data_IF_866914781719
#
_entry.id   IF_866914781719
#
_cell.length_a   1.000
_cell.length_b   1.000
_cell.length_c   1.000
_cell.angle_alpha   90.00
_cell.angle_beta   90.00
_cell.angle_gamma   90.00
#
_symmetry.space_group_name_H-M   'P 1'
#
loop_
_entity.id
_entity.type
_entity.pdbx_description
1 polymer ?
#
# COMPACT_ATOMS: atom_id res chain seq x y z
N UNK A 1 9.51 24.42 -23.02
CA UNK A 1 10.07 23.69 -24.01
C UNK A 1 9.87 21.97 -24.07
N UNK A 2 9.22 21.18 -24.32
CA UNK A 2 8.51 20.33 -24.64
C UNK A 2 9.89 19.23 -25.10
N UNK A 3 10.18 18.18 -24.11
CA UNK A 3 11.20 17.30 -23.99
C UNK A 3 10.90 16.47 -25.58
N UNK A 4 11.95 16.28 -26.75
CA UNK A 4 12.33 15.60 -27.48
C UNK A 4 11.97 14.09 -27.39
N UNK A 5 11.35 13.58 -28.66
CA UNK A 5 10.92 12.33 -28.76
C UNK A 5 12.34 11.21 -28.75
N UNK A 6 13.52 11.48 -29.14
CA UNK A 6 14.76 11.33 -29.09
C UNK A 6 15.33 11.05 -27.75
N UNK A 7 15.43 12.04 -26.34
CA UNK A 7 15.28 12.08 -25.29
C UNK A 7 14.38 11.83 -24.43
N UNK A 8 12.61 11.65 -24.72
CA UNK A 8 12.46 10.19 -24.11
C UNK A 8 12.84 8.62 -23.73
N UNK A 9 12.86 8.56 -25.24
CA UNK A 9 13.30 7.37 -25.22
C UNK A 9 14.63 6.88 -24.86
N UNK A 10 15.82 8.04 -24.93
CA UNK A 10 16.89 7.18 -24.24
C UNK A 10 16.51 7.20 -22.79
N UNK A 11 15.45 8.01 -22.07
CA UNK A 11 15.30 7.78 -20.67
C UNK A 11 14.64 6.60 -20.24
N UNK A 12 13.50 5.79 -21.10
CA UNK A 12 13.15 4.73 -21.17
C UNK A 12 14.24 3.50 -21.24
N UNK A 13 14.82 3.49 -22.13
CA UNK A 13 15.98 2.52 -22.24
C UNK A 13 16.88 2.30 -20.86
N UNK A 14 16.90 3.82 -20.46
CA UNK A 14 18.05 3.73 -19.39
C UNK A 14 17.01 3.12 -18.01
N UNK A 15 15.74 3.31 -18.07
CA UNK A 15 15.16 2.97 -17.03
C UNK A 15 15.18 1.66 -16.94
N UNK A 16 14.36 0.97 -18.09
CA UNK A 16 14.71 -0.57 -18.36
C UNK A 16 15.85 -1.35 -18.42
N UNK A 17 16.96 -0.50 -18.16
CA UNK A 17 18.30 -1.21 -18.43
C UNK A 17 18.49 -1.52 -16.61
N UNK A 18 18.55 -0.34 -15.81
CA UNK A 18 18.47 -0.26 -14.38
C UNK A 18 17.51 -1.02 -13.93
N UNK A 19 16.29 -1.56 -14.22
CA UNK A 19 15.10 -2.26 -13.33
C UNK A 19 15.50 -3.54 -13.52
N UNK A 20 16.25 -4.05 -15.05
CA UNK A 20 17.01 -5.41 -15.22
C UNK A 20 17.60 -5.16 -14.00
N UNK A 21 18.80 -4.41 -14.21
CA UNK A 21 20.04 -4.43 -13.20
C UNK A 21 19.43 -4.80 -11.35
N UNK A 22 18.71 -4.62 -11.36
CA UNK A 22 18.17 -3.65 -9.70
C UNK A 22 16.89 -5.12 -9.62
N UNK A 23 16.68 -6.11 -10.43
CA UNK A 23 15.46 -6.94 -10.51
C UNK A 23 15.94 -8.40 -9.44
N UNK A 24 17.24 -8.67 -9.66
CA UNK A 24 17.90 -9.93 -8.87
C UNK A 24 18.31 -9.71 -7.41
N UNK A 25 18.53 -7.87 -7.12
CA UNK A 25 18.98 -7.49 -6.12
C UNK A 25 17.77 -7.46 -5.29
N UNK A 26 16.77 -7.00 -5.87
CA UNK A 26 15.12 -7.15 -4.86
C UNK A 26 14.75 -8.25 -4.56
N UNK A 27 14.87 -9.26 -5.23
CA UNK A 27 14.14 -10.66 -5.41
C UNK A 27 15.22 -11.17 -4.21
N UNK A 28 16.41 -10.80 -4.38
CA UNK A 28 17.66 -11.19 -2.54
C UNK A 28 16.96 -10.43 -1.79
N UNK A 29 16.55 -9.20 -1.86
CA UNK A 29 16.09 -8.47 -0.36
C UNK A 29 14.91 -9.19 0.45
N UNK A 30 14.03 -9.74 -0.59
CA UNK A 30 13.05 -10.05 -0.49
C UNK A 30 12.85 -11.39 0.03
N UNK A 31 13.75 -12.56 -0.12
CA UNK A 31 14.27 -13.76 0.50
C UNK A 31 14.84 -13.19 2.10
N UNK A 32 15.85 -12.29 2.39
CA UNK A 32 16.42 -11.72 3.52
C UNK A 32 15.28 -11.50 3.91
N UNK A 33 14.21 -10.06 3.98
CA UNK A 33 13.43 -10.51 4.40
C UNK A 33 12.44 -11.43 5.37
N UNK A 34 12.25 -12.37 4.23
CA UNK A 34 11.51 -13.34 4.37
C UNK A 34 12.15 -14.16 5.86
N UNK A 35 12.81 -14.05 5.73
CA UNK A 35 14.01 -15.03 6.29
C UNK A 35 14.18 -14.42 7.84
N UNK A 36 14.31 -13.22 7.66
CA UNK A 36 14.48 -12.20 9.08
C UNK A 36 12.55 -12.46 9.71
N UNK A 37 11.74 -12.68 9.23
CA UNK A 37 10.80 -12.17 9.46
C UNK A 37 10.37 -14.02 9.91
N UNK A 38 10.96 -15.16 9.39
CA UNK A 38 10.69 -16.55 10.20
C UNK A 38 11.58 -16.54 11.20
N UNK A 39 12.77 -15.73 11.28
CA UNK A 39 13.58 -15.74 12.56
C UNK A 39 12.51 -15.06 13.94
N UNK A 40 12.06 -13.77 13.35
CA UNK A 40 11.13 -13.52 14.48
C UNK A 40 9.95 -14.44 14.91
N UNK A 41 9.41 -15.06 14.09
CA UNK A 41 8.32 -15.93 14.04
C UNK A 41 8.73 -17.25 15.00
N UNK A 42 9.72 -17.57 14.81
CA UNK A 42 10.79 -18.44 15.53
C UNK A 42 10.56 -18.34 16.93
N UNK A 43 11.44 -17.22 17.25
CA UNK A 43 11.88 -16.25 18.47
C UNK A 43 10.71 -15.99 19.08
N UNK A 44 9.70 -15.97 18.56
CA UNK A 44 7.90 -15.62 19.32
C UNK A 44 8.37 -14.04 19.43
N UNK A 45 8.79 -13.46 19.13
CA UNK A 45 9.80 -11.63 19.49
C UNK A 45 10.13 -11.02 18.58
N UNK A 46 9.85 -9.71 18.37
CA UNK A 46 10.47 -8.63 17.15
C UNK A 46 11.59 -7.82 18.06
N UNK A 47 12.73 -7.95 17.01
CA UNK A 47 13.92 -7.70 17.00
C UNK A 47 13.96 -6.42 16.19
N UNK A 48 15.84 -5.61 17.08
CA UNK A 48 15.98 -4.49 16.55
C UNK A 48 17.19 -5.06 15.97
N UNK A 49 17.92 -4.74 15.04
CA UNK A 49 19.32 -4.53 14.67
C UNK A 49 20.12 -3.59 14.28
N UNK A 50 20.98 -3.42 15.06
CA UNK A 50 22.09 -2.41 14.56
C UNK A 50 22.54 -2.11 13.39
N UNK A 51 23.21 -2.05 12.42
CA UNK A 51 24.26 -2.92 11.75
C UNK A 51 25.18 -1.43 11.61
N UNK A 52 25.98 -1.92 12.34
CA UNK A 52 27.56 -0.64 12.01
C UNK A 52 27.53 -0.26 10.76
N UNK A 53 27.42 1.91 10.91
CA UNK A 53 27.52 2.20 9.84
C UNK A 53 26.86 2.00 8.59
N UNK A 54 25.27 1.54 7.97
CA UNK A 54 24.63 0.84 7.53
C UNK A 54 23.16 1.32 7.86
N UNK A 55 22.67 1.07 9.57
CA UNK A 55 21.95 1.37 9.73
C UNK A 55 20.79 0.57 10.66
N UNK A 56 19.62 0.68 10.63
CA UNK A 56 18.92 -0.42 11.59
C UNK A 56 17.57 -0.80 11.00
N UNK A 57 17.70 -2.01 11.13
CA UNK A 57 16.79 -3.51 10.59
C UNK A 57 15.72 -3.79 11.70
N UNK A 58 13.95 -3.06 11.71
CA UNK A 58 13.45 -3.34 13.02
C UNK A 58 12.46 -4.83 11.69
N UNK A 59 12.04 -5.86 12.74
CA UNK A 59 11.47 -6.49 12.96
C UNK A 59 10.42 -6.80 13.63
N UNK A 60 8.76 -6.43 13.46
CA UNK A 60 8.14 -6.73 14.55
C UNK A 60 7.52 -8.27 14.60
N UNK A 61 7.35 -8.36 16.31
CA UNK A 61 6.69 -9.50 16.15
C UNK A 61 5.24 -9.94 15.76
N UNK A 62 5.29 -11.29 15.25
CA UNK A 62 3.72 -11.53 15.17
C UNK A 62 2.80 -11.43 16.20
N UNK A 63 1.55 -10.54 15.26
CA UNK A 63 0.51 -10.46 16.21
C UNK A 63 -0.56 -11.37 15.67
N UNK A 64 -1.10 -12.12 16.29
CA UNK A 64 -2.95 -12.85 15.98
C UNK A 64 -3.65 -11.44 15.96
N UNK A 65 -4.70 -12.39 15.15
CA UNK A 65 -5.63 -11.89 14.76
C UNK A 65 -6.32 -10.86 16.30
N UNK A 66 -6.73 -9.82 16.87
CA UNK A 66 -7.47 -9.40 17.64
C UNK A 66 -9.19 -9.46 17.49
N UNK A 67 -10.07 -10.09 18.06
CA UNK A 67 -11.49 -9.42 18.08
C UNK A 67 -11.59 -7.92 18.89
N UNK A 68 -11.83 -7.60 17.75
CA UNK A 68 -12.15 -5.73 18.78
C UNK A 68 -13.72 -5.54 18.80
N UNK A 69 -14.43 -7.09 18.40
CA UNK A 69 -15.74 -6.64 18.52
C UNK A 69 -16.59 -6.78 17.03
N UNK A 70 -17.82 -6.65 17.32
CA UNK A 70 -18.74 -6.46 15.91
C UNK A 70 -18.91 -4.79 15.47
N UNK A 71 -18.75 -4.58 14.44
CA UNK A 71 -18.87 -3.14 14.30
C UNK A 71 -20.19 -2.71 13.14
N UNK A 72 -21.08 -2.61 13.49
CA UNK A 72 -22.21 -2.53 12.05
C UNK A 72 -21.72 -1.91 10.90
N UNK A 73 -21.91 -2.33 10.13
CA UNK A 73 -21.39 -1.41 8.35
C UNK A 73 -23.15 -1.30 7.48
N UNK A 74 -22.94 -0.09 7.04
CA UNK A 74 -23.63 0.42 6.00
C UNK A 74 -24.18 -0.04 4.74
N UNK A 75 -24.88 -0.94 4.39
CA UNK A 75 -24.80 -1.56 3.24
C UNK A 75 -25.09 -0.30 2.36
N UNK A 76 -24.08 -0.37 1.88
CA UNK A 76 -24.06 1.22 0.56
C UNK A 76 -25.16 1.16 -0.28
N UNK A 77 -25.29 -0.43 -1.18
CA UNK A 77 -26.10 -0.36 -2.10
C UNK A 77 -28.11 -0.48 -1.54
N UNK A 78 -27.97 -1.00 -0.51
CA UNK A 78 -29.28 -0.76 0.18
C UNK A 78 -29.87 0.31 0.58
N UNK A 79 -28.42 1.77 1.12
CA UNK A 79 -28.99 2.99 1.58
C UNK A 79 -29.20 4.15 0.53
N UNK A 80 -28.56 3.23 -0.94
CA UNK A 80 -28.68 3.83 -1.67
C UNK A 80 -30.02 3.68 -2.63
N UNK A 81 -31.17 2.29 -2.43
CA UNK A 81 -32.07 1.86 -2.92
C UNK A 81 -33.52 2.53 -2.25
N UNK A 82 -32.74 3.26 -1.09
CA UNK A 82 -33.74 3.77 -0.12
C UNK A 82 -34.56 4.55 -0.67
N UNK A 83 -35.72 4.81 -0.57
CA UNK A 83 -36.76 6.21 -0.70
C UNK A 83 -35.87 7.45 -0.13
N UNK A 84 -36.36 8.58 -0.87
CA UNK A 84 -35.61 9.90 -0.36
C UNK A 84 -35.47 10.28 1.07
N UNK A 85 -37.08 10.06 1.12
CA UNK A 85 -37.58 10.29 2.87
C UNK A 85 -37.10 9.51 3.95
N UNK A 86 -36.73 8.43 3.50
CA UNK A 86 -35.64 7.47 4.38
C UNK A 86 -34.26 7.74 4.46
N UNK A 87 -33.65 8.00 3.60
CA UNK A 87 -32.67 8.59 3.37
C UNK A 87 -32.22 9.66 4.31
N UNK A 88 -33.20 10.81 3.87
CA UNK A 88 -33.27 11.77 4.96
C UNK A 88 -32.97 11.64 6.09
N UNK A 89 -34.15 10.97 7.17
CA UNK A 89 -34.67 10.64 8.07
C UNK A 89 -33.29 10.21 8.84
N UNK A 90 -32.27 9.28 8.30
CA UNK A 90 -30.86 8.63 9.00
C UNK A 90 -30.20 9.42 8.91
N UNK A 91 -30.06 10.94 8.13
CA UNK A 91 -29.33 11.75 8.53
C UNK A 91 -29.63 12.82 9.57
N UNK A 92 -31.07 13.03 9.14
CA UNK A 92 -31.73 13.74 10.80
C UNK A 92 -31.37 13.42 12.09
N UNK A 93 -31.41 11.98 11.73
CA UNK A 93 -31.07 10.97 13.21
C UNK A 93 -29.55 10.77 13.58
N UNK A 94 -28.76 11.27 12.33
CA UNK A 94 -27.15 11.23 13.21
C UNK A 94 -26.57 9.93 12.59
N UNK A 95 -27.43 9.17 11.66
CA UNK A 95 -26.87 7.26 11.43
C UNK A 95 -26.15 7.58 10.51
N UNK A 96 -26.19 8.45 9.30
CA UNK A 96 -25.53 8.57 8.20
C UNK A 96 -24.60 10.41 8.48
N UNK A 97 -23.70 10.21 8.08
CA UNK A 97 -23.03 11.71 7.28
C UNK A 97 -22.09 11.77 5.84
N UNK A 98 -22.65 12.22 5.51
CA UNK A 98 -22.10 12.66 4.10
C UNK A 98 -20.78 13.51 4.16
N UNK A 99 -19.01 12.22 3.90
CA UNK A 99 -18.32 13.40 3.93
C UNK A 99 -17.87 13.49 2.11
N UNK A 100 -17.14 14.14 1.48
CA UNK A 100 -16.78 14.35 0.44
C UNK A 100 -15.62 13.98 0.32
N UNK A 101 -15.20 12.71 -0.28
CA UNK A 101 -14.21 11.93 -0.34
C UNK A 101 -13.51 11.60 -2.01
N UNK A 102 -12.80 12.72 -1.63
CA UNK A 102 -11.92 12.93 -3.35
C UNK A 102 -10.55 12.09 -3.63
N UNK A 103 -10.47 11.68 -4.27
CA UNK A 103 -9.60 10.43 -5.11
C UNK A 103 -8.52 11.80 -5.43
N UNK A 104 -7.19 11.11 -4.36
CA UNK A 104 -5.73 11.90 -4.34
C UNK A 104 -5.53 12.49 -5.86
N UNK A 105 -5.56 13.19 -6.10
CA UNK A 105 -4.99 13.79 -7.08
C UNK A 105 -3.61 12.87 -7.81
N UNK A 106 -3.69 12.73 -9.05
CA UNK A 106 -2.50 11.50 -9.45
C UNK A 106 -1.20 12.85 -10.51
N UNK A 107 -0.40 12.28 -10.04
CA UNK A 107 0.33 12.91 -10.99
C UNK A 107 0.64 11.39 -12.20
N UNK A 108 1.05 12.14 -13.65
CA UNK A 108 1.51 10.43 -14.37
C UNK A 108 2.81 9.53 -13.88
N UNK A 109 2.05 8.50 -13.84
CA UNK A 109 2.80 7.54 -13.53
C UNK A 109 3.43 7.05 -14.76
N UNK A 110 5.05 6.26 -14.31
CA UNK A 110 5.45 5.63 -15.10
C UNK A 110 5.60 3.81 -14.93
N UNK A 111 5.24 2.87 -15.90
CA UNK A 111 4.98 1.52 -15.39
C UNK A 111 6.17 1.26 -16.58
N UNK A 112 7.26 0.40 -15.35
CA UNK A 112 7.82 -0.62 -16.25
C UNK A 112 7.15 -1.98 -16.58
N UNK A 113 7.23 -2.88 -17.56
CA UNK A 113 7.17 -4.26 -17.54
C UNK A 113 7.99 -4.52 -18.46
N UNK A 114 8.98 -5.64 -17.38
CA UNK A 114 9.75 -6.54 -18.08
C UNK A 114 9.16 -7.81 -19.25
N UNK A 115 9.72 -8.28 -20.03
CA UNK A 115 9.47 -9.18 -20.98
C UNK A 115 9.95 -10.70 -20.52
#
# INVERSE_FOLDING_TARGET
MAMTEAARKKLAEKLVDLQIEIAPQLAKMDELKDQLRAAAIEGKAGFTDEVAGKGTVEVSAERKAQFKGLMPMLVAEVYLALKDAARKKLHDDGLVEDKKIFTKGAKPSVTVRLA
#
